data_IF_158778593165
#
_entry.id   IF_158778593165
#
_cell.length_a   1.000
_cell.length_b   1.000
_cell.length_c   1.000
_cell.angle_alpha   90.00
_cell.angle_beta   90.00
_cell.angle_gamma   90.00
#
_symmetry.space_group_name_H-M   'P 1'
#
loop_
_entity.id
_entity.type
_entity.pdbx_description
1 polymer ?
#
# COMPACT_ATOMS: atom_id res chain seq x y z
N UNK A 1 -1.92 5.14 8.13
CA UNK A 1 -1.61 6.86 8.46
C UNK A 1 -2.65 7.23 7.39
N UNK A 2 -2.94 6.93 6.06
CA UNK A 2 -3.63 7.17 4.95
C UNK A 2 -5.18 7.24 5.55
N UNK A 3 -5.53 6.41 6.43
CA UNK A 3 -7.14 6.20 6.89
C UNK A 3 -7.46 7.70 8.06
N UNK A 4 -6.16 8.29 7.74
CA UNK A 4 -6.23 9.53 9.01
C UNK A 4 -5.98 9.40 10.30
N UNK A 5 -5.45 8.07 10.57
CA UNK A 5 -4.93 7.79 11.75
C UNK A 5 -5.85 7.06 12.81
N UNK A 6 -5.34 7.06 13.85
CA UNK A 6 -6.80 6.52 14.95
C UNK A 6 -7.51 7.66 15.46
N UNK A 7 -9.01 6.73 16.03
CA UNK A 7 -9.64 7.87 16.30
C UNK A 7 -10.18 7.22 17.76
N UNK A 8 -10.91 6.18 18.01
CA UNK A 8 -10.99 5.81 19.76
C UNK A 8 -10.25 4.65 19.73
N UNK A 9 -9.10 4.04 19.00
CA UNK A 9 -8.43 2.90 18.75
C UNK A 9 -7.03 3.30 18.84
N UNK A 10 -6.09 2.59 19.08
CA UNK A 10 -4.67 2.63 19.16
C UNK A 10 -3.84 1.01 19.08
N UNK A 11 -2.73 1.22 19.37
CA UNK A 11 -1.40 -0.18 19.05
C UNK A 11 -1.67 -0.54 20.09
N UNK A 12 -3.00 -1.97 20.85
CA UNK A 12 -2.50 -2.71 21.54
C UNK A 12 -1.67 -4.00 21.21
N UNK A 13 -0.57 -3.65 22.60
CA UNK A 13 0.28 -5.02 22.45
C UNK A 13 -0.16 -6.02 23.20
N UNK A 14 -0.95 -6.64 22.34
CA UNK A 14 -1.48 -8.12 22.36
C UNK A 14 -0.76 -9.41 22.42
N UNK A 15 0.31 -9.53 22.72
CA UNK A 15 1.66 -9.90 22.35
C UNK A 15 2.38 -10.39 23.85
N UNK A 16 2.84 -11.47 24.01
CA UNK A 16 3.74 -12.13 24.89
C UNK A 16 5.22 -12.50 25.14
N UNK A 17 5.44 -12.28 26.60
CA UNK A 17 7.39 -12.92 25.66
C UNK A 17 7.66 -14.16 25.85
N UNK A 18 8.55 -14.59 25.21
CA UNK A 18 9.00 -16.20 24.89
C UNK A 18 9.17 -16.50 26.58
N UNK A 19 8.97 -18.25 26.37
CA UNK A 19 8.72 -19.26 27.47
C UNK A 19 10.06 -19.11 28.19
N UNK A 20 11.34 -18.90 27.67
CA UNK A 20 12.85 -18.80 28.13
C UNK A 20 13.18 -17.49 28.55
N UNK A 21 12.28 -16.40 27.96
CA UNK A 21 12.21 -15.24 28.45
C UNK A 21 11.20 -14.57 29.68
N UNK A 22 11.85 -15.32 30.98
CA UNK A 22 10.98 -15.32 32.32
C UNK A 22 11.08 -14.47 32.86
N UNK A 23 12.58 -13.61 33.02
CA UNK A 23 12.39 -12.92 34.41
C UNK A 23 11.84 -11.53 34.03
N UNK A 24 11.50 -10.81 35.09
CA UNK A 24 10.77 -10.25 35.28
C UNK A 24 11.18 -8.82 34.46
N UNK A 25 12.44 -8.49 33.84
CA UNK A 25 12.98 -7.33 33.44
C UNK A 25 12.67 -7.57 31.90
N UNK A 26 12.56 -8.98 31.52
CA UNK A 26 12.44 -9.46 29.81
C UNK A 26 10.77 -9.04 29.74
N UNK A 27 10.31 -8.58 30.41
CA UNK A 27 8.43 -7.27 30.37
C UNK A 27 8.60 -6.20 29.99
N UNK A 28 9.60 -5.79 30.07
CA UNK A 28 10.30 -4.75 29.81
C UNK A 28 11.27 -4.27 28.45
N UNK A 29 11.89 -5.18 28.13
CA UNK A 29 12.56 -5.50 27.45
C UNK A 29 11.61 -5.81 25.54
N UNK A 30 10.74 -6.72 25.96
CA UNK A 30 9.82 -6.85 24.87
C UNK A 30 9.03 -6.02 24.29
N UNK A 31 8.53 -4.96 25.16
CA UNK A 31 7.25 -3.82 25.27
C UNK A 31 8.20 -3.01 24.66
N UNK A 32 9.79 -2.26 25.09
CA UNK A 32 10.91 -1.36 24.42
C UNK A 32 10.77 -1.65 22.87
N UNK A 33 10.71 -3.44 23.01
CA UNK A 33 11.41 -3.62 21.35
C UNK A 33 10.04 -3.51 20.19
N UNK A 34 9.03 -4.02 20.99
CA UNK A 34 7.48 -3.54 20.17
C UNK A 34 7.69 -1.89 20.48
N UNK A 35 7.32 -0.56 20.63
CA UNK A 35 7.33 0.28 20.90
C UNK A 35 8.21 1.07 19.82
N UNK A 36 9.44 0.71 19.60
CA UNK A 36 10.55 1.03 19.59
C UNK A 36 10.28 0.56 17.39
N UNK A 37 10.08 -0.89 17.27
CA UNK A 37 9.67 -0.67 15.92
C UNK A 37 8.44 -0.54 15.52
N UNK A 38 7.82 -0.28 15.94
CA UNK A 38 6.58 0.54 15.77
C UNK A 38 6.56 1.85 15.67
N UNK A 39 7.58 2.44 16.46
CA UNK A 39 8.02 4.28 16.20
C UNK A 39 8.72 4.70 15.02
N UNK A 40 9.89 3.39 14.46
CA UNK A 40 10.60 3.84 13.50
C UNK A 40 9.37 3.33 12.39
N UNK A 41 8.91 2.49 12.33
CA UNK A 41 7.48 1.94 10.84
C UNK A 41 6.56 3.12 10.89
N UNK A 42 6.57 3.68 11.92
CA UNK A 42 5.62 4.72 11.78
C UNK A 42 6.36 6.09 10.73
N UNK A 43 7.65 6.75 10.86
CA UNK A 43 8.45 7.43 10.85
C UNK A 43 8.81 7.06 9.38
N UNK A 44 8.87 5.96 8.87
CA UNK A 44 8.92 5.17 7.72
C UNK A 44 8.07 5.54 6.62
N UNK A 45 6.61 4.66 7.49
CA UNK A 45 5.91 4.77 6.50
C UNK A 45 5.32 6.41 5.89
N UNK A 46 5.14 7.07 7.03
CA UNK A 46 5.29 8.63 6.77
C UNK A 46 6.17 9.35 5.70
N UNK A 47 7.27 9.44 6.13
CA UNK A 47 8.34 9.15 4.88
C UNK A 47 7.98 9.41 3.60
N UNK A 48 7.56 8.11 3.24
CA UNK A 48 7.18 7.00 2.21
C UNK A 48 5.84 7.87 1.83
N UNK A 49 5.00 8.19 2.41
CA UNK A 49 3.52 8.86 2.64
C UNK A 49 3.98 10.15 1.84
N UNK A 50 4.80 11.11 2.15
CA UNK A 50 5.25 12.56 2.19
C UNK A 50 5.93 12.66 0.78
N UNK A 51 6.76 11.53 0.32
CA UNK A 51 7.67 11.62 -1.12
C UNK A 51 6.72 11.24 -1.71
N UNK A 52 5.70 10.51 -1.67
CA UNK A 52 4.24 10.06 -2.82
C UNK A 52 5.12 9.30 -4.36
N UNK A 53 6.25 8.64 -4.32
CA UNK A 53 6.52 8.12 -5.60
C UNK A 53 5.85 7.15 -5.72
N UNK A 54 5.43 6.08 -4.58
CA UNK A 54 5.27 5.00 -4.81
C UNK A 54 3.67 5.35 -4.84
N UNK A 55 2.85 6.21 -4.76
CA UNK A 55 1.26 6.57 -4.83
C UNK A 55 1.15 7.32 -6.70
N UNK A 56 2.15 7.74 -6.61
CA UNK A 56 2.65 8.20 -8.64
C UNK A 56 2.65 7.32 -9.03
N UNK A 57 3.77 6.06 -9.03
CA UNK A 57 3.47 4.81 -9.51
C UNK A 57 2.20 4.28 -9.98
N UNK A 58 1.52 4.18 -8.78
CA UNK A 58 0.06 3.36 -8.62
C UNK A 58 -0.92 4.41 -9.25
N UNK A 59 -1.02 5.41 -9.35
CA UNK A 59 -2.07 6.63 -10.65
C UNK A 59 -1.56 6.21 -12.16
N UNK A 60 -0.59 6.25 -12.40
CA UNK A 60 0.37 5.90 -13.61
C UNK A 60 -0.58 4.95 -14.09
N UNK A 61 -0.01 3.99 -13.42
CA UNK A 61 -0.51 2.46 -13.97
C UNK A 61 -1.83 2.20 -13.81
N UNK A 62 -3.03 3.23 -13.32
CA UNK A 62 -4.10 3.16 -13.56
C UNK A 62 -4.78 4.21 -14.62
N UNK A 63 -4.17 5.06 -14.60
CA UNK A 63 -4.28 5.95 -15.62
C UNK A 63 -5.39 6.06 -16.33
N UNK A 64 -5.53 4.91 -17.39
CA UNK A 64 -6.45 4.75 -18.40
C UNK A 64 -8.01 4.56 -17.86
N UNK A 65 -7.92 4.10 -16.55
CA UNK A 65 -9.08 4.39 -15.69
C UNK A 65 -9.79 5.77 -15.68
N UNK A 66 -9.11 7.00 -15.75
CA UNK A 66 -9.48 7.89 -15.65
C UNK A 66 -10.06 8.64 -17.21
N UNK A 67 -9.95 7.97 -17.83
CA UNK A 67 -10.54 7.95 -19.60
C UNK A 67 -11.63 8.04 -19.70
N UNK A 68 -12.52 8.11 -20.88
CA UNK A 68 -13.88 8.33 -21.16
C UNK A 68 -14.61 7.02 -21.35
N UNK A 69 -13.74 5.74 -21.67
CA UNK A 69 -14.12 4.10 -21.41
C UNK A 69 -13.78 4.33 -20.03
N UNK A 70 -13.12 4.18 -19.24
CA UNK A 70 -12.52 3.85 -17.87
C UNK A 70 -13.50 4.62 -16.82
N UNK A 71 -13.85 5.68 -17.16
CA UNK A 71 -15.14 6.26 -16.31
C UNK A 71 -16.44 5.46 -16.66
N UNK A 72 -16.86 5.46 -18.11
CA UNK A 72 -18.17 4.94 -18.68
C UNK A 72 -18.27 3.78 -17.57
N UNK A 73 -17.54 2.66 -17.77
CA UNK A 73 -17.19 1.38 -17.09
C UNK A 73 -17.27 1.67 -15.96
N UNK A 74 -16.53 2.14 -14.85
CA UNK A 74 -16.93 2.65 -13.46
C UNK A 74 -17.94 3.04 -12.65
N UNK A 75 -18.82 3.85 -13.87
CA UNK A 75 -20.04 4.35 -14.17
C UNK A 75 -21.36 3.16 -13.79
N UNK A 76 -20.63 1.99 -14.81
CA UNK A 76 -21.68 1.20 -14.79
C UNK A 76 -22.46 1.30 -16.10
N UNK A 77 -22.19 2.39 -16.95
CA UNK A 77 -23.28 3.05 -17.92
C UNK A 77 -22.51 1.69 -19.21
N UNK A 78 -21.56 0.66 -19.13
CA UNK A 78 -21.34 0.16 -20.54
C UNK A 78 -21.86 -1.51 -20.46
N UNK A 79 -22.42 -1.23 -21.44
CA UNK A 79 -22.49 -2.89 -21.84
C UNK A 79 -21.68 -3.92 -22.49
N UNK A 80 -21.39 -5.21 -22.77
CA UNK A 80 -20.89 -5.99 -23.02
C UNK A 80 -20.20 -6.13 -24.40
N UNK A 81 -21.60 -5.46 -25.37
CA UNK A 81 -21.30 -4.89 -26.95
C UNK A 81 -21.01 -3.98 -27.00
N UNK A 82 -20.70 -3.35 -26.26
CA UNK A 82 -19.90 -1.81 -26.42
C UNK A 82 -18.63 -2.28 -26.04
N UNK A 83 -18.40 -2.50 -25.00
CA UNK A 83 -16.90 -3.63 -24.85
C UNK A 83 -16.31 -4.32 -26.04
N UNK A 84 -17.33 -5.20 -26.30
CA UNK A 84 -16.42 -6.25 -27.38
C UNK A 84 -16.39 -5.39 -28.45
N UNK A 85 -16.96 -4.31 -29.31
CA UNK A 85 -17.23 -3.43 -30.21
C UNK A 85 -15.41 -2.54 -30.11
N UNK A 86 -15.14 -1.98 -28.76
CA UNK A 86 -13.90 -1.61 -28.82
C UNK A 86 -13.10 -2.09 -28.32
N UNK A 87 -12.94 -3.55 -28.00
CA UNK A 87 -11.89 -4.19 -28.12
C UNK A 87 -11.30 -4.66 -29.31
N UNK A 88 -12.41 -4.67 -30.26
CA UNK A 88 -12.24 -5.09 -31.91
C UNK A 88 -11.57 -4.06 -32.24
N UNK A 89 -11.60 -2.88 -31.96
CA UNK A 89 -11.37 -1.74 -32.58
C UNK A 89 -10.36 -1.43 -32.14
N UNK A 90 -9.64 -0.99 -30.90
CA UNK A 90 -8.11 -0.94 -30.51
C UNK A 90 -7.26 -2.08 -31.14
N UNK A 91 -7.45 -3.52 -30.54
CA UNK A 91 -7.16 -4.56 -31.37
C UNK A 91 -5.58 -4.68 -30.22
N UNK A 92 -4.73 -4.82 -30.41
CA UNK A 92 -3.58 -5.50 -29.45
C UNK A 92 -3.24 -4.26 -28.07
N UNK A 93 -3.18 -4.49 -27.22
CA UNK A 93 -2.81 -3.68 -26.31
C UNK A 93 -1.66 -3.42 -25.70
N UNK A 94 -0.75 -2.57 -25.79
CA UNK A 94 0.60 -3.42 -25.06
C UNK A 94 0.35 -3.32 -22.86
N UNK A 95 1.37 -3.62 -22.66
CA UNK A 95 1.07 -4.42 -21.14
C UNK A 95 2.51 -3.43 -20.64
N UNK A 96 1.95 -2.83 -19.44
CA UNK A 96 3.13 -1.78 -18.50
C UNK A 96 3.34 -3.19 -17.50
N UNK A 97 4.60 -2.91 -17.45
CA UNK A 97 5.71 -3.33 -16.34
C UNK A 97 5.12 -3.42 -14.76
N UNK A 98 5.13 -4.16 -14.27
CA UNK A 98 4.52 -3.50 -12.66
C UNK A 98 5.88 -3.51 -11.95
N UNK A 99 7.05 -3.19 -12.57
CA UNK A 99 8.34 -3.04 -11.92
C UNK A 99 8.42 -3.08 -10.20
N UNK A 100 8.50 -4.31 -10.24
CA UNK A 100 8.34 -4.67 -8.60
C UNK A 100 9.64 -4.83 -8.05
N UNK A 101 10.93 -4.94 -8.40
CA UNK A 101 11.99 -4.62 -8.21
C UNK A 101 12.38 -3.33 -8.14
N UNK A 102 11.89 -2.48 -9.31
CA UNK A 102 12.06 -0.84 -8.74
C UNK A 102 11.34 -0.74 -7.02
N UNK A 103 10.26 -1.30 -7.09
CA UNK A 103 9.56 -0.45 -6.23
C UNK A 103 10.10 -1.13 -4.51
N UNK A 104 10.60 -2.08 -4.85
CA UNK A 104 11.24 -3.37 -3.66
C UNK A 104 12.20 -2.38 -3.39
N UNK A 105 13.06 -1.61 -4.03
CA UNK A 105 14.53 -0.73 -4.20
C UNK A 105 13.77 0.41 -3.52
N UNK A 106 13.04 0.98 -4.17
CA UNK A 106 12.80 2.07 -3.62
C UNK A 106 12.06 2.19 -2.11
N UNK A 107 11.45 1.11 -1.68
CA UNK A 107 11.22 0.88 -0.31
C UNK A 107 12.04 0.98 0.63
N UNK A 108 13.04 -0.35 0.05
CA UNK A 108 14.34 -0.26 1.26
C UNK A 108 15.18 1.01 1.14
N UNK A 109 15.29 2.16 0.33
CA UNK A 109 15.67 3.36 0.61
C UNK A 109 15.10 4.01 1.90
N UNK A 110 14.31 4.30 2.29
CA UNK A 110 13.63 4.52 3.82
C UNK A 110 13.83 3.69 5.04
N UNK A 111 14.24 2.31 4.99
CA UNK A 111 14.29 1.25 5.77
C UNK A 111 15.91 2.19 5.64
#
# INVERSE_FOLDING_TARGET
LRMGGFTTGGLNFDAKRRRESFEPMDLFHSHIAGMDAMAHGLEIAAAIQADGSIDEFVRHRYASWDGTLGTKIMAGDCSLTELRDEAERVGEVPLESGRQEMLENMFNRFL
#
